data_IF_409975885762
#
_entry.id   IF_409975885762
#
_cell.length_a   1.000
_cell.length_b   1.000
_cell.length_c   1.000
_cell.angle_alpha   90.00
_cell.angle_beta   90.00
_cell.angle_gamma   90.00
#
_symmetry.space_group_name_H-M   'P 1'
#
loop_
_entity.id
_entity.type
_entity.pdbx_description
1 polymer ?
#
# COMPACT_ATOMS: atom_id res chain seq x y z
N UNK A 1 -39.87 -22.04 -30.59
CA UNK A 1 -38.88 -21.72 -31.32
C UNK A 1 -38.60 -20.60 -31.45
N UNK A 2 -38.35 -19.54 -30.69
CA UNK A 2 -38.96 -18.11 -30.71
C UNK A 2 -37.74 -17.21 -30.04
N UNK A 3 -36.26 -17.77 -30.05
CA UNK A 3 -35.56 -17.17 -28.86
C UNK A 3 -33.86 -16.68 -29.77
N UNK A 4 -33.57 -17.53 -30.52
CA UNK A 4 -32.61 -16.93 -31.36
C UNK A 4 -32.90 -15.73 -32.26
N UNK A 5 -33.87 -14.74 -32.58
CA UNK A 5 -33.79 -13.88 -33.12
C UNK A 5 -33.46 -11.92 -32.58
N UNK A 6 -33.53 -12.67 -31.21
CA UNK A 6 -33.34 -11.01 -30.56
C UNK A 6 -32.15 -10.54 -30.44
N UNK A 7 -31.27 -11.93 -29.94
CA UNK A 7 -29.68 -11.32 -30.03
C UNK A 7 -29.14 -10.82 -30.73
N UNK A 8 -29.60 -10.93 -32.19
CA UNK A 8 -28.89 -10.36 -33.52
C UNK A 8 -29.15 -9.00 -34.06
N UNK A 9 -31.04 -8.26 -33.25
CA UNK A 9 -31.12 -7.05 -33.27
C UNK A 9 -30.30 -6.03 -32.47
N UNK A 10 -29.66 -6.74 -31.08
CA UNK A 10 -29.00 -5.82 -29.88
C UNK A 10 -27.52 -5.59 -30.52
N UNK A 11 -26.78 -6.46 -31.10
CA UNK A 11 -25.79 -6.57 -32.09
C UNK A 11 -25.49 -5.09 -32.75
N UNK A 12 -26.24 -5.64 -34.19
CA UNK A 12 -26.57 -4.20 -35.16
C UNK A 12 -26.75 -2.69 -34.06
N UNK A 13 -27.88 -2.94 -33.22
CA UNK A 13 -28.11 -1.47 -32.18
C UNK A 13 -26.60 -1.06 -31.98
N UNK A 14 -25.43 -1.42 -31.64
CA UNK A 14 -24.38 -1.56 -31.02
C UNK A 14 -23.36 -0.60 -32.19
N UNK A 15 -23.53 -1.47 -33.40
CA UNK A 15 -22.99 -1.00 -34.25
C UNK A 15 -23.34 0.15 -35.25
N UNK A 16 -24.30 0.97 -35.10
CA UNK A 16 -25.33 1.79 -35.80
C UNK A 16 -24.77 3.37 -34.62
N UNK A 17 -24.19 3.29 -33.44
CA UNK A 17 -23.28 4.43 -32.93
C UNK A 17 -22.34 5.22 -33.90
N UNK A 18 -21.58 4.22 -34.24
CA UNK A 18 -20.20 4.55 -35.05
C UNK A 18 -20.73 5.68 -36.11
N UNK A 19 -21.32 5.88 -35.98
CA UNK A 19 -21.89 7.50 -37.16
C UNK A 19 -20.81 8.72 -36.82
N UNK A 20 -19.87 8.77 -37.99
CA UNK A 20 -18.91 9.77 -37.76
C UNK A 20 -19.68 11.54 -38.06
N UNK A 21 -19.77 12.29 -36.94
CA UNK A 21 -19.75 13.79 -36.66
C UNK A 21 -18.38 14.49 -37.09
N UNK A 22 -18.43 14.79 -38.54
CA UNK A 22 -17.79 15.76 -39.23
C UNK A 22 -18.23 17.06 -38.64
N UNK A 23 -18.14 17.65 -38.16
CA UNK A 23 -18.55 18.82 -37.75
C UNK A 23 -16.80 19.69 -37.25
N UNK A 24 -16.19 20.25 -38.74
CA UNK A 24 -15.30 21.61 -39.34
C UNK A 24 -15.98 21.94 -40.28
N UNK A 25 -16.16 23.15 -40.63
CA UNK A 25 -16.62 23.51 -41.79
C UNK A 25 -14.81 24.00 -42.15
N UNK A 26 -14.07 23.78 -43.13
CA UNK A 26 -12.45 24.24 -43.72
C UNK A 26 -13.22 26.01 -44.55
N UNK A 27 -12.32 26.61 -43.85
CA UNK A 27 -12.13 28.13 -44.54
C UNK A 27 -12.38 28.94 -43.41
N UNK A 28 -12.00 29.79 -42.90
CA UNK A 28 -11.20 30.78 -42.37
C UNK A 28 -9.96 31.27 -42.29
N UNK A 29 -8.99 31.97 -43.24
CA UNK A 29 -7.56 32.20 -42.41
C UNK A 29 -7.53 33.11 -42.18
N UNK A 30 -7.54 32.92 -40.48
CA UNK A 30 -7.86 34.36 -39.63
C UNK A 30 -5.90 34.67 -40.04
N UNK A 31 -6.41 36.17 -40.44
CA UNK A 31 -5.15 37.35 -41.15
C UNK A 31 -3.97 37.18 -39.82
N UNK A 32 -3.07 37.12 -40.33
CA UNK A 32 -1.42 37.38 -39.46
C UNK A 32 -1.76 38.46 -38.84
N UNK A 33 -2.08 38.86 -38.00
CA UNK A 33 -1.88 40.61 -37.40
C UNK A 33 -0.41 40.66 -36.39
N UNK A 34 0.07 41.56 -37.34
CA UNK A 34 1.81 42.00 -37.53
C UNK A 34 1.73 42.84 -36.18
N UNK A 35 2.60 41.97 -35.18
CA UNK A 35 2.32 42.80 -34.27
C UNK A 35 3.55 43.69 -33.86
N UNK A 36 3.98 44.86 -34.01
CA UNK A 36 4.66 45.93 -34.46
C UNK A 36 5.68 46.22 -33.19
N UNK A 37 6.59 45.50 -32.29
CA UNK A 37 7.38 45.77 -31.37
C UNK A 37 8.40 47.13 -31.48
N UNK A 38 7.38 48.06 -31.07
CA UNK A 38 8.44 49.14 -30.92
C UNK A 38 9.05 49.51 -29.71
N UNK A 39 10.50 49.39 -30.01
CA UNK A 39 11.27 49.43 -28.80
C UNK A 39 11.41 51.40 -28.51
N UNK A 40 10.97 51.26 -27.33
CA UNK A 40 11.30 52.78 -26.75
C UNK A 40 12.92 53.21 -26.97
N UNK A 41 12.41 54.36 -27.57
CA UNK A 41 13.57 55.40 -27.61
C UNK A 41 15.03 54.75 -26.69
N UNK A 42 16.04 54.26 -26.97
CA UNK A 42 17.62 54.75 -26.23
C UNK A 42 17.99 55.92 -26.66
N UNK A 43 18.05 56.83 -25.42
CA UNK A 43 18.70 58.31 -26.21
C UNK A 43 20.35 57.73 -26.27
N UNK A 44 20.99 58.15 -27.47
CA UNK A 44 22.29 57.88 -27.18
C UNK A 44 22.52 59.30 -27.34
N UNK A 45 23.92 59.81 -25.88
CA UNK A 45 24.08 60.84 -25.77
C UNK A 45 25.40 61.32 -26.83
N UNK A 46 25.48 62.26 -27.57
CA UNK A 46 26.32 62.74 -28.41
C UNK A 46 28.02 62.83 -27.57
N UNK A 47 28.98 62.76 -28.17
CA UNK A 47 29.90 62.64 -26.91
C UNK A 47 30.47 63.66 -26.94
N UNK A 48 30.96 64.79 -25.77
CA UNK A 48 30.89 65.56 -25.84
C UNK A 48 32.89 66.01 -25.44
N UNK A 49 33.00 66.90 -26.98
CA UNK A 49 34.71 67.18 -27.39
C UNK A 49 34.66 68.36 -26.32
N UNK A 50 35.81 68.23 -25.31
CA UNK A 50 36.12 68.72 -24.17
C UNK A 50 37.26 69.60 -24.97
N UNK A 51 37.41 70.67 -25.44
CA UNK A 51 38.23 71.61 -25.53
C UNK A 51 39.17 71.80 -24.71
N UNK A 52 40.77 70.96 -25.44
CA UNK A 52 41.73 71.18 -24.45
C UNK A 52 42.93 72.34 -24.46
N UNK A 53 42.11 73.55 -23.81
CA UNK A 53 42.98 74.54 -24.05
C UNK A 53 44.59 74.03 -23.34
N UNK A 54 45.29 74.01 -24.09
CA UNK A 54 46.55 73.87 -23.96
C UNK A 54 47.28 75.06 -23.76
N UNK A 55 47.88 75.58 -22.64
CA UNK A 55 48.42 76.90 -22.24
C UNK A 55 49.65 77.12 -23.10
N UNK A 56 50.27 77.89 -23.85
CA UNK A 56 51.20 78.07 -24.45
C UNK A 56 52.33 79.05 -23.53
N UNK A 57 53.15 78.22 -23.17
CA UNK A 57 53.82 79.00 -22.08
C UNK A 57 55.52 79.60 -23.15
N UNK A 58 55.23 81.08 -23.36
CA UNK A 58 56.31 82.26 -23.85
C UNK A 58 57.19 82.63 -22.77
N UNK A 59 58.10 81.72 -22.84
CA UNK A 59 59.44 82.29 -21.57
C UNK A 59 60.66 82.18 -22.34
N UNK A 60 61.12 83.31 -22.67
CA UNK A 60 62.42 84.09 -23.52
C UNK A 60 63.97 83.41 -23.10
N UNK A 61 63.58 82.22 -22.42
CA UNK A 61 65.16 81.59 -21.97
C UNK A 61 64.98 80.28 -22.46
N UNK A 62 64.89 79.91 -23.93
CA UNK A 62 64.88 78.43 -24.03
C UNK A 62 66.52 77.88 -23.36
N UNK A 63 66.18 77.17 -22.52
CA UNK A 63 66.91 76.01 -21.85
C UNK A 63 66.73 74.97 -22.65
N UNK A 64 68.00 74.27 -23.05
CA UNK A 64 67.65 73.06 -23.95
C UNK A 64 66.99 71.97 -23.45
N UNK A 65 65.84 71.85 -23.19
CA UNK A 65 65.26 70.72 -22.93
C UNK A 65 66.27 68.95 -23.02
N UNK A 66 66.38 68.90 -22.40
CA UNK A 66 67.41 67.52 -22.17
C UNK A 66 66.32 66.68 -22.55
N UNK A 67 66.77 65.82 -23.22
CA UNK A 67 65.73 65.04 -23.69
C UNK A 67 66.00 63.17 -22.99
N UNK A 68 65.19 63.28 -21.77
CA UNK A 68 65.09 62.28 -20.94
C UNK A 68 64.79 60.76 -21.87
N UNK A 69 65.50 59.83 -21.95
CA UNK A 69 65.47 58.82 -22.89
C UNK A 69 65.12 57.83 -21.32
N UNK A 70 63.76 57.60 -20.65
CA UNK A 70 63.82 56.53 -20.41
C UNK A 70 63.01 54.63 -21.22
N UNK A 71 63.59 54.31 -21.42
CA UNK A 71 63.25 52.51 -21.55
C UNK A 71 62.21 52.17 -20.51
N UNK A 72 61.12 51.85 -20.87
CA UNK A 72 60.34 51.31 -20.10
C UNK A 72 60.31 49.84 -20.40
N UNK A 73 60.82 48.64 -19.47
CA UNK A 73 60.59 47.65 -19.41
C UNK A 73 59.24 46.87 -19.21
N UNK A 74 58.98 46.57 -20.22
CA UNK A 74 56.84 45.74 -20.07
C UNK A 74 56.97 44.77 -19.91
N UNK A 75 57.35 43.86 -18.70
CA UNK A 75 57.55 42.52 -18.70
C UNK A 75 55.36 42.60 -18.32
N UNK A 76 55.24 41.43 -19.50
CA UNK A 76 53.42 40.95 -18.96
C UNK A 76 53.48 40.73 -17.48
N UNK A 77 53.12 41.44 -16.72
CA UNK A 77 52.61 40.28 -15.70
C UNK A 77 51.35 39.35 -15.85
N UNK A 78 51.58 37.95 -15.89
CA UNK A 78 50.64 37.06 -15.92
C UNK A 78 49.88 37.36 -14.84
N UNK A 79 48.17 37.07 -14.64
CA UNK A 79 47.40 37.95 -13.66
C UNK A 79 47.07 36.71 -13.19
N UNK A 80 47.55 36.40 -11.76
CA UNK A 80 47.76 35.34 -10.80
C UNK A 80 46.23 35.25 -10.45
N UNK A 81 45.52 35.98 -10.78
CA UNK A 81 43.88 35.48 -10.08
C UNK A 81 43.12 34.51 -11.04
N UNK A 82 43.66 33.59 -10.01
CA UNK A 82 42.88 32.03 -10.22
C UNK A 82 41.51 32.38 -9.59
N UNK A 83 40.10 32.46 -10.30
CA UNK A 83 39.27 32.70 -8.94
C UNK A 83 38.59 31.24 -8.15
N UNK A 84 38.32 31.58 -7.10
CA UNK A 84 38.01 29.96 -6.43
C UNK A 84 36.60 29.86 -6.69
N UNK A 85 36.56 28.94 -7.57
CA UNK A 85 35.08 28.11 -7.97
C UNK A 85 34.54 27.83 -6.59
N UNK A 86 33.51 28.66 -6.20
CA UNK A 86 32.79 28.30 -5.31
C UNK A 86 32.54 26.51 -5.12
N UNK A 87 32.65 25.93 -3.78
CA UNK A 87 32.61 25.02 -3.40
C UNK A 87 31.49 24.61 -2.98
N UNK A 88 30.08 23.69 -3.70
CA UNK A 88 28.80 24.10 -2.96
C UNK A 88 29.02 22.92 -1.95
N UNK A 89 28.40 23.41 -0.56
CA UNK A 89 28.48 23.47 0.88
C UNK A 89 28.05 21.99 1.19
N UNK A 90 29.02 21.28 1.63
CA UNK A 90 29.01 20.22 2.27
C UNK A 90 27.42 19.79 3.03
N UNK A 91 26.49 18.80 2.47
CA UNK A 91 25.72 18.89 3.03
C UNK A 91 25.52 17.52 4.60
N UNK A 92 25.69 18.19 5.69
CA UNK A 92 26.21 17.02 6.74
C UNK A 92 25.34 15.93 6.85
N UNK A 93 25.78 14.80 5.83
CA UNK A 93 25.46 13.23 6.03
C UNK A 93 24.68 13.32 7.57
N UNK A 94 23.48 12.95 7.96
CA UNK A 94 22.62 12.27 8.25
C UNK A 94 23.69 11.07 8.63
N UNK A 95 23.50 10.81 10.50
CA UNK A 95 24.08 9.83 11.34
C UNK A 95 23.61 8.60 10.10
N UNK A 96 24.43 7.37 9.73
CA UNK A 96 23.92 6.47 9.37
C UNK A 96 22.77 5.90 10.39
N UNK A 97 21.84 5.41 10.06
CA UNK A 97 20.97 4.37 11.31
C UNK A 97 21.48 3.46 11.58
N UNK A 98 21.30 2.52 12.52
CA UNK A 98 22.34 1.26 13.04
C UNK A 98 20.96 0.66 12.84
N UNK A 99 21.10 -0.32 11.73
CA UNK A 99 20.09 -1.48 11.71
C UNK A 99 20.29 -2.64 12.26
N UNK A 100 19.12 -2.87 13.31
CA UNK A 100 19.46 -4.33 13.90
C UNK A 100 19.00 -5.38 13.32
N UNK A 101 19.38 -6.46 13.31
CA UNK A 101 18.79 -7.43 12.49
C UNK A 101 17.62 -8.23 13.72
N UNK A 102 18.22 -8.19 14.89
CA UNK A 102 17.40 -8.75 16.04
C UNK A 102 16.89 -7.88 17.36
N UNK A 103 15.59 -8.14 17.42
CA UNK A 103 15.57 -7.24 19.12
C UNK A 103 14.34 -7.75 19.76
N UNK A 104 14.45 -7.26 20.82
CA UNK A 104 13.59 -7.94 21.74
C UNK A 104 12.79 -6.24 22.47
N UNK A 105 12.04 -6.29 22.65
CA UNK A 105 10.91 -5.28 22.94
C UNK A 105 10.16 -6.12 24.10
N UNK A 106 10.17 -5.59 25.02
CA UNK A 106 9.64 -5.80 26.10
C UNK A 106 8.44 -4.61 27.30
N UNK A 107 7.10 -4.59 27.31
CA UNK A 107 6.71 -3.83 27.83
C UNK A 107 5.91 -4.03 28.96
N UNK A 108 5.78 -3.53 29.89
CA UNK A 108 4.94 -3.38 31.10
C UNK A 108 3.64 -1.98 31.93
N UNK A 109 2.19 -2.66 31.58
CA UNK A 109 1.24 -1.76 31.73
C UNK A 109 0.05 -2.08 32.76
N UNK A 110 -0.67 -1.54 32.53
CA UNK A 110 -2.04 -1.39 34.03
C UNK A 110 -2.31 -2.88 33.83
N UNK A 111 -3.16 -2.87 35.00
CA UNK A 111 -3.58 -3.78 35.09
C UNK A 111 -2.65 -5.63 35.12
N UNK A 112 -1.51 -4.81 35.40
CA UNK A 112 -0.35 -6.13 35.40
C UNK A 112 0.06 -6.39 34.17
N UNK A 113 -0.40 -5.69 33.04
CA UNK A 113 -0.12 -6.12 31.37
C UNK A 113 1.11 -6.02 31.01
N UNK A 114 1.74 -7.52 30.74
CA UNK A 114 2.61 -7.15 30.36
C UNK A 114 3.23 -8.09 28.45
N UNK A 115 4.10 -7.64 27.68
CA UNK A 115 4.29 -7.66 26.16
C UNK A 115 5.61 -7.94 26.03
N UNK A 116 5.90 -8.83 25.16
CA UNK A 116 7.07 -9.54 25.24
C UNK A 116 7.23 -10.21 23.31
N UNK A 117 7.97 -9.19 22.47
CA UNK A 117 8.36 -9.55 21.45
C UNK A 117 9.81 -9.64 20.72
N UNK A 118 10.25 -10.95 20.13
CA UNK A 118 11.29 -10.99 20.19
C UNK A 118 11.59 -11.40 18.64
N UNK A 119 12.24 -11.16 18.09
CA UNK A 119 12.05 -10.75 16.66
C UNK A 119 13.85 -11.03 16.18
N UNK A 120 13.54 -12.42 15.55
CA UNK A 120 15.25 -12.93 14.67
C UNK A 120 15.41 -13.14 13.46
N UNK A 121 16.28 -12.75 13.19
CA UNK A 121 16.67 -12.83 11.39
C UNK A 121 18.06 -13.02 10.85
N UNK A 122 18.33 -14.19 10.48
CA UNK A 122 19.21 -14.71 10.22
C UNK A 122 19.89 -14.76 8.83
N UNK A 123 21.00 -14.30 8.09
CA UNK A 123 21.26 -14.63 6.86
C UNK A 123 22.11 -15.75 6.87
N UNK A 124 22.03 -16.94 5.90
CA UNK A 124 21.68 -18.11 5.65
C UNK A 124 23.26 -18.53 4.75
N UNK A 125 22.84 -17.25 4.03
CA UNK A 125 23.71 -16.93 2.50
C UNK A 125 23.41 -15.39 2.25
N UNK A 126 24.06 -14.80 1.35
CA UNK A 126 23.98 -13.63 0.37
C UNK A 126 22.96 -13.04 0.15
N UNK A 127 21.97 -14.16 -0.58
CA UNK A 127 20.51 -14.19 -1.31
C UNK A 127 19.46 -15.19 -0.05
N UNK A 128 20.50 -15.99 1.21
CA UNK A 128 18.86 -16.66 1.85
C UNK A 128 18.70 -16.29 3.56
N UNK A 129 17.78 -16.08 4.32
CA UNK A 129 17.39 -15.41 5.19
C UNK A 129 16.90 -16.48 6.19
N UNK A 130 17.12 -16.35 7.28
CA UNK A 130 15.40 -16.97 7.94
C UNK A 130 15.37 -16.01 8.91
N UNK A 131 13.91 -16.07 9.48
CA UNK A 131 13.60 -14.76 10.47
C UNK A 131 12.53 -16.36 11.72
N UNK A 132 12.26 -15.93 12.49
CA UNK A 132 11.80 -16.27 13.55
C UNK A 132 11.17 -15.30 14.18
N UNK A 133 9.59 -14.82 14.97
CA UNK A 133 8.86 -14.26 15.38
C UNK A 133 7.88 -14.66 16.94
N UNK A 134 8.62 -14.64 17.84
CA UNK A 134 7.60 -14.33 18.82
C UNK A 134 7.45 -13.55 19.36
N UNK A 135 5.46 -13.00 19.97
CA UNK A 135 5.04 -12.35 20.35
C UNK A 135 4.45 -13.03 21.60
N UNK A 136 4.37 -12.19 22.79
CA UNK A 136 3.56 -12.48 23.24
C UNK A 136 2.91 -11.30 24.66
N UNK A 137 1.60 -11.29 24.91
CA UNK A 137 0.83 -9.99 25.24
C UNK A 137 -0.16 -10.85 26.43
N UNK A 138 -0.11 -10.23 27.60
CA UNK A 138 -0.82 -10.61 28.30
C UNK A 138 -1.72 -9.72 29.83
N UNK A 139 -2.61 -9.78 29.68
CA UNK A 139 -2.80 -9.09 30.94
C UNK A 139 -3.33 -10.10 32.48
N UNK A 140 -3.00 -9.33 33.76
CA UNK A 140 -3.71 -10.11 34.69
C UNK A 140 -5.15 -9.76 35.17
N UNK A 141 -5.53 -8.96 34.67
CA UNK A 141 -7.15 -8.10 34.65
C UNK A 141 -6.76 -7.40 36.06
N UNK A 142 -8.50 -7.90 36.92
CA UNK A 142 -8.40 -6.74 37.83
C UNK A 142 -8.86 -5.50 38.00
N UNK A 143 -9.68 -5.51 36.75
CA UNK A 143 -10.83 -4.26 36.34
C UNK A 143 -12.07 -4.12 37.98
N UNK A 144 -11.92 -2.96 37.95
CA UNK A 144 -12.64 -2.46 39.03
C UNK A 144 -14.33 -2.88 38.61
N UNK A 145 -14.90 -3.72 39.25
CA UNK A 145 -16.37 -3.93 39.16
C UNK A 145 -16.54 -5.16 38.45
N UNK A 146 -15.92 -5.43 37.57
CA UNK A 146 -16.09 -6.59 37.06
C UNK A 146 -15.90 -7.96 37.88
N UNK A 147 -17.36 -8.57 37.88
CA UNK A 147 -17.38 -9.91 38.90
C UNK A 147 -16.56 -11.58 38.52
N UNK A 148 -16.77 -11.48 36.74
CA UNK A 148 -15.64 -12.32 36.29
C UNK A 148 -14.52 -12.45 35.99
N UNK A 149 -13.77 -13.43 35.66
CA UNK A 149 -12.39 -13.49 35.23
C UNK A 149 -11.93 -12.45 34.45
N UNK A 150 -10.89 -11.65 34.11
CA UNK A 150 -10.89 -10.85 33.04
C UNK A 150 -9.38 -10.70 32.46
N UNK A 151 -8.50 -11.90 33.19
CA UNK A 151 -7.72 -11.58 31.96
C UNK A 151 -7.54 -12.32 30.89
N UNK A 152 -6.26 -11.96 30.16
CA UNK A 152 -6.09 -12.32 28.65
C UNK A 152 -4.72 -13.05 28.16
N UNK A 153 -4.62 -13.43 27.33
CA UNK A 153 -3.33 -13.81 26.33
C UNK A 153 -3.56 -13.91 24.92
N UNK A 154 -2.38 -13.48 24.34
CA UNK A 154 -2.31 -13.39 22.85
C UNK A 154 -0.54 -13.80 22.30
N UNK A 155 -0.68 -15.47 22.08
CA UNK A 155 0.51 -15.69 22.06
C UNK A 155 0.87 -16.44 20.29
N UNK A 156 1.66 -15.82 19.83
CA UNK A 156 1.90 -16.38 18.76
C UNK A 156 3.50 -15.99 18.04
N UNK A 157 3.88 -17.35 17.44
CA UNK A 157 4.72 -17.58 16.82
C UNK A 157 4.91 -17.78 15.28
N UNK A 158 5.71 -16.86 14.71
CA UNK A 158 5.84 -16.97 13.19
C UNK A 158 7.72 -17.30 12.66
N UNK A 159 7.47 -17.70 11.47
CA UNK A 159 8.70 -18.37 11.17
C UNK A 159 8.90 -18.32 10.12
N UNK A 160 9.50 -17.98 8.91
CA UNK A 160 9.66 -17.10 7.61
C UNK A 160 11.19 -17.80 6.86
N UNK A 161 10.95 -18.69 6.05
CA UNK A 161 12.49 -19.03 5.29
C UNK A 161 12.16 -17.94 3.91
N UNK A 162 13.05 -17.12 3.34
CA UNK A 162 13.40 -16.21 2.28
C UNK A 162 14.72 -16.24 1.36
N UNK A 163 14.30 -16.49 0.65
CA UNK A 163 15.71 -16.13 -0.89
C UNK A 163 15.73 -15.12 -1.70
N UNK A 164 16.52 -14.57 -1.64
CA UNK A 164 16.27 -12.86 -2.98
C UNK A 164 17.43 -13.07 -3.90
N UNK A 165 16.84 -13.35 -4.62
CA UNK A 165 17.94 -13.71 -6.54
C UNK A 165 17.59 -12.34 -7.14
N UNK A 166 18.40 -12.12 -8.00
CA UNK A 166 18.08 -11.05 -8.95
C UNK A 166 16.99 -11.40 -10.22
N UNK A 167 16.81 -12.46 -10.12
CA UNK A 167 15.79 -12.75 -11.17
C UNK A 167 14.61 -13.46 -10.51
N UNK A 168 14.52 -13.84 -9.48
CA UNK A 168 13.35 -14.76 -8.69
C UNK A 168 13.51 -14.29 -7.07
N UNK A 169 12.63 -13.52 -6.44
CA UNK A 169 12.50 -13.76 -4.98
C UNK A 169 11.37 -14.42 -4.47
N UNK A 170 11.17 -15.24 -3.44
CA UNK A 170 10.63 -15.87 -2.55
C UNK A 170 10.54 -15.80 -1.44
N UNK A 171 9.45 -15.97 -0.24
CA UNK A 171 9.54 -16.79 0.72
C UNK A 171 8.32 -17.66 1.00
N UNK A 172 8.42 -18.19 2.37
CA UNK A 172 7.48 -19.49 2.98
C UNK A 172 7.44 -19.10 4.17
N UNK A 173 6.13 -18.41 4.47
CA UNK A 173 6.07 -18.84 5.94
C UNK A 173 5.15 -19.51 6.74
N UNK A 174 5.63 -19.84 8.01
CA UNK A 174 4.77 -20.31 9.39
C UNK A 174 4.46 -19.88 9.78
N UNK A 175 3.04 -20.02 10.88
CA UNK A 175 2.58 -19.40 11.93
C UNK A 175 1.80 -20.24 12.67
N UNK A 176 1.35 -20.40 14.13
CA UNK A 176 0.74 -20.42 14.79
C UNK A 176 0.31 -19.38 16.19
N UNK A 177 -0.69 -19.38 16.40
CA UNK A 177 -1.29 -18.40 17.12
C UNK A 177 -2.66 -19.00 18.11
N UNK A 178 -2.05 -18.78 19.69
CA UNK A 178 -3.38 -19.60 20.81
C UNK A 178 -3.29 -18.44 21.77
N UNK A 179 -4.74 -17.88 21.78
CA UNK A 179 -5.57 -17.10 21.97
C UNK A 179 -6.26 -17.27 23.38
N UNK A 180 -6.18 -16.53 24.18
CA UNK A 180 -7.29 -16.89 25.70
C UNK A 180 -8.00 -15.82 26.13
N UNK A 181 -9.41 -15.76 26.13
CA UNK A 181 -10.05 -14.65 26.34
C UNK A 181 -11.47 -14.90 27.51
N UNK A 182 -11.40 -13.96 28.49
CA UNK A 182 -12.44 -14.36 28.98
C UNK A 182 -13.89 -13.20 29.01
N UNK A 183 -14.79 -13.78 28.13
CA UNK A 183 -15.67 -12.55 28.15
C UNK A 183 -16.53 -12.62 29.90
N UNK A 184 -16.04 -11.22 30.13
CA UNK A 184 -16.56 -11.03 31.63
C UNK A 184 -17.41 -9.70 31.68
N UNK A 185 -18.39 -9.75 30.46
CA UNK A 185 -19.08 -8.70 30.69
C UNK A 185 -20.98 -9.11 31.42
N UNK A 186 -21.12 -8.86 32.04
CA UNK A 186 -22.55 -9.47 32.71
C UNK A 186 -23.51 -8.22 32.46
N UNK A 187 -24.78 -8.44 32.17
CA UNK A 187 -26.00 -7.66 32.85
C UNK A 187 -26.38 -6.63 33.33
N UNK A 188 -26.64 -5.60 33.55
CA UNK A 188 -26.56 -4.43 34.53
C UNK A 188 -27.18 -4.95 36.21
N UNK A 189 -28.59 -5.67 35.82
CA UNK A 189 -29.30 -6.63 36.53
C UNK A 189 -29.01 -7.98 37.04
N UNK A 190 -27.83 -8.59 36.38
CA UNK A 190 -27.75 -10.09 36.16
C UNK A 190 -27.61 -10.25 37.62
N UNK A 191 -29.02 -11.18 37.97
CA UNK A 191 -29.62 -11.68 39.44
C UNK A 191 -29.72 -10.94 40.55
N UNK A 192 -30.18 -9.79 40.25
CA UNK A 192 -30.30 -9.11 41.23
C UNK A 192 -31.87 -9.62 42.03
N UNK A 193 -32.63 -10.11 41.16
CA UNK A 193 -33.93 -10.76 41.72
C UNK A 193 -33.49 -11.78 42.90
N UNK A 194 -32.34 -12.10 43.13
CA UNK A 194 -31.74 -13.36 44.27
C UNK A 194 -31.29 -12.83 45.34
N UNK A 195 -31.03 -13.66 46.05
CA UNK A 195 -30.69 -13.53 47.39
C UNK A 195 -29.11 -13.37 47.18
N UNK A 196 -28.07 -12.89 48.05
CA UNK A 196 -26.86 -12.31 47.15
C UNK A 196 -26.05 -14.08 47.52
N UNK A 197 -26.37 -14.90 48.03
CA UNK A 197 -25.37 -15.61 48.04
C UNK A 197 -25.95 -17.29 46.88
N UNK A 198 -26.76 -16.97 46.40
CA UNK A 198 -27.32 -17.54 45.17
C UNK A 198 -26.62 -16.56 44.09
N UNK A 199 -26.95 -15.57 43.94
CA UNK A 199 -26.18 -14.75 42.89
C UNK A 199 -25.05 -14.66 42.71
N UNK A 200 -24.17 -15.31 43.57
CA UNK A 200 -22.57 -15.12 44.21
C UNK A 200 -22.38 -16.90 43.50
N UNK A 201 -23.23 -17.47 43.57
CA UNK A 201 -23.21 -19.10 43.49
C UNK A 201 -23.35 -18.73 41.65
N UNK A 202 -24.30 -18.57 41.16
CA UNK A 202 -24.57 -18.31 39.92
C UNK A 202 -23.42 -17.49 38.58
N UNK A 203 -22.60 -16.31 39.67
CA UNK A 203 -21.43 -15.68 39.11
C UNK A 203 -20.80 -16.94 39.07
N UNK A 204 -20.09 -17.37 39.95
CA UNK A 204 -19.24 -18.43 39.94
C UNK A 204 -19.34 -19.28 39.38
N UNK A 205 -20.37 -20.18 39.00
CA UNK A 205 -20.65 -20.89 38.06
C UNK A 205 -20.36 -20.88 36.47
N UNK A 206 -19.91 -19.49 35.94
CA UNK A 206 -19.98 -18.89 34.51
C UNK A 206 -18.22 -19.00 34.52
N UNK A 207 -17.92 -19.72 33.57
CA UNK A 207 -16.84 -19.94 33.31
C UNK A 207 -16.69 -18.80 31.78
N UNK A 208 -16.07 -17.66 32.05
CA UNK A 208 -15.96 -16.49 30.94
C UNK A 208 -14.84 -17.13 30.03
N UNK A 209 -14.19 -17.57 29.55
CA UNK A 209 -12.99 -18.16 29.32
C UNK A 209 -13.42 -18.59 28.00
N UNK A 210 -12.82 -18.28 27.17
CA UNK A 210 -12.95 -18.91 25.56
C UNK A 210 -11.35 -18.92 24.94
N UNK A 211 -11.11 -20.04 24.24
CA UNK A 211 -9.61 -20.45 23.48
C UNK A 211 -9.92 -20.11 22.23
N UNK A 212 -9.11 -19.84 21.38
CA UNK A 212 -8.67 -19.41 19.87
C UNK A 212 -7.39 -20.03 19.91
N UNK A 213 -7.41 -20.67 18.30
CA UNK A 213 -6.26 -21.39 17.72
C UNK A 213 -6.16 -20.42 16.29
N UNK A 214 -5.33 -20.12 15.91
CA UNK A 214 -4.86 -19.92 14.26
C UNK A 214 -3.54 -20.43 13.94
N UNK A 215 -3.85 -21.13 12.91
CA UNK A 215 -2.30 -21.82 12.17
C UNK A 215 -2.79 -21.27 10.83
N UNK A 216 -1.43 -20.70 10.24
CA UNK A 216 -1.40 -20.71 8.84
C UNK A 216 -0.27 -21.14 8.36
N UNK A 217 0.05 -21.36 6.64
CA UNK A 217 1.23 -21.47 5.68
C UNK A 217 0.70 -20.35 4.56
N UNK A 218 1.84 -19.31 4.22
CA UNK A 218 1.68 -18.62 3.61
C UNK A 218 3.11 -18.67 2.66
N UNK A 219 3.39 -18.22 1.94
CA UNK A 219 3.98 -17.39 0.78
C UNK A 219 4.36 -16.35 -0.62
N UNK A 220 5.05 -16.01 -0.71
CA UNK A 220 5.01 -15.04 -2.08
C UNK A 220 6.19 -15.84 -2.60
N UNK A 221 5.91 -15.39 -4.18
CA UNK A 221 7.22 -15.40 -5.19
C UNK A 221 7.28 -14.04 -6.08
N UNK A 222 7.84 -13.86 -6.91
CA UNK A 222 8.36 -12.57 -7.34
C UNK A 222 9.00 -13.13 -8.34
N UNK A 223 8.95 -13.03 -9.90
CA UNK A 223 9.68 -12.88 -11.01
C UNK A 223 10.17 -11.44 -11.42
N UNK A 224 11.68 -11.33 -12.01
CA UNK A 224 11.92 -10.60 -12.46
C UNK A 224 12.14 -10.53 -13.94
N UNK A 225 11.42 -9.48 -14.61
CA UNK A 225 11.33 -9.47 -16.31
C UNK A 225 11.07 -10.95 -16.33
N UNK A 226 9.68 -10.90 -16.25
CA UNK A 226 8.66 -12.33 -16.84
C UNK A 226 7.54 -11.54 -17.01
N UNK A 227 6.93 -12.53 -17.76
CA UNK A 227 5.39 -12.16 -17.75
C UNK A 227 4.74 -12.82 -16.52
N UNK A 228 5.24 -13.34 -15.70
CA UNK A 228 4.26 -13.75 -14.08
C UNK A 228 5.30 -12.80 -13.17
N UNK A 229 4.71 -11.74 -13.13
CA UNK A 229 5.17 -10.63 -12.49
C UNK A 229 5.08 -10.96 -10.61
N UNK A 230 4.31 -11.39 -10.54
CA UNK A 230 4.21 -11.96 -8.49
C UNK A 230 3.07 -13.18 -8.43
N UNK A 231 3.02 -13.98 -7.39
CA UNK A 231 2.03 -14.95 -6.75
C UNK A 231 2.21 -14.65 -5.48
N UNK A 232 0.84 -14.78 -4.65
CA UNK A 232 1.07 -15.42 -3.20
C UNK A 232 -0.60 -16.45 -3.00
N UNK A 233 0.40 -16.96 -2.10
CA UNK A 233 -0.81 -17.97 -1.90
C UNK A 233 -0.65 -17.89 0.23
N UNK A 234 -1.69 -18.40 0.58
CA UNK A 234 -2.22 -18.24 1.92
C UNK A 234 -3.11 -19.52 2.34
N UNK A 235 -2.63 -20.38 2.91
CA UNK A 235 -3.71 -21.29 3.87
C UNK A 235 -3.54 -20.33 4.94
N UNK A 236 -4.77 -20.63 5.87
CA UNK A 236 -5.48 -20.15 7.23
C UNK A 236 -6.24 -21.15 8.27
N UNK A 237 -6.05 -22.17 9.18
CA UNK A 237 -6.80 -22.59 9.45
C UNK A 237 -6.92 -21.86 11.20
N UNK A 238 -8.51 -21.80 11.80
CA UNK A 238 -8.46 -21.35 12.63
C UNK A 238 -9.71 -22.48 13.42
N UNK A 239 -9.11 -22.38 14.88
CA UNK A 239 -10.53 -23.14 15.48
C UNK A 239 -10.47 -23.15 17.13
N UNK A 240 -11.29 -23.08 17.83
CA UNK A 240 -12.17 -22.56 18.98
C UNK A 240 -12.57 -23.72 19.78
N UNK A 241 -12.70 -23.63 21.35
CA UNK A 241 -12.89 -24.35 22.26
C UNK A 241 -14.21 -24.65 21.92
N UNK A 242 -15.05 -24.05 21.57
CA UNK A 242 -16.57 -24.47 21.23
C UNK A 242 -17.20 -25.76 20.25
N UNK A 243 -16.09 -25.38 19.31
CA UNK A 243 -16.02 -26.51 17.74
C UNK A 243 -16.46 -25.28 16.54
N UNK A 244 -16.05 -24.11 16.65
CA UNK A 244 -16.05 -23.27 15.54
C UNK A 244 -14.77 -23.56 14.72
N UNK A 245 -14.43 -23.73 13.45
CA UNK A 245 -13.47 -24.09 12.53
C UNK A 245 -13.71 -22.50 11.28
N UNK A 246 -13.26 -22.39 10.95
CA UNK A 246 -12.70 -21.99 9.60
C UNK A 246 -11.34 -21.88 9.44
N UNK A 247 -11.65 -22.28 7.74
CA UNK A 247 -10.77 -22.59 7.11
C UNK A 247 -10.70 -21.80 5.50
N UNK A 248 -9.49 -21.06 5.41
CA UNK A 248 -9.28 -20.14 4.19
C UNK A 248 -8.67 -20.54 3.27
N UNK A 249 -8.42 -21.21 2.06
CA UNK A 249 -6.72 -21.33 1.15
C UNK A 249 -7.08 -19.89 -0.51
N UNK A 250 -6.27 -19.20 -0.28
CA UNK A 250 -6.47 -17.95 -1.19
C UNK A 250 -4.92 -18.11 -1.80
N UNK A 251 -5.01 -17.73 -3.29
CA UNK A 251 -4.09 -17.34 -4.12
C UNK A 251 -4.28 -16.64 -4.95
N UNK A 252 -3.21 -15.58 -5.52
CA UNK A 252 -3.30 -14.31 -5.93
C UNK A 252 -2.10 -14.27 -6.87
N UNK A 253 -2.28 -15.09 -8.49
CA UNK A 253 -1.46 -14.53 -8.98
C UNK A 253 -1.29 -13.35 -9.79
N UNK A 254 -0.12 -12.68 -10.52
CA UNK A 254 -0.59 -11.43 -11.12
C UNK A 254 0.16 -11.70 -12.43
N UNK A 255 0.20 -11.47 -13.24
CA UNK A 255 0.32 -11.60 -14.88
C UNK A 255 0.59 -10.19 -15.55
N UNK A 256 1.63 -10.48 -16.02
CA UNK A 256 1.79 -8.71 -16.99
C UNK A 256 2.37 -9.01 -18.67
N UNK A 257 1.65 -8.44 -19.10
CA UNK A 257 1.64 -8.51 -20.81
C UNK A 257 2.18 -7.10 -21.65
N UNK A 258 2.85 -7.39 -22.26
CA UNK A 258 3.40 -6.05 -23.02
C UNK A 258 2.43 -5.95 -24.53
N UNK A 259 1.23 -5.77 -24.33
CA UNK A 259 0.85 -5.26 -26.27
C UNK A 259 0.86 -4.01 -26.84
N UNK A 260 1.42 -3.95 -28.04
CA UNK A 260 2.36 -2.58 -28.53
C UNK A 260 3.31 -1.93 -27.49
N UNK A 261 2.64 -0.62 -27.27
CA UNK A 261 3.42 0.11 -26.81
C UNK A 261 2.99 0.10 -25.03
N UNK A 262 1.88 -0.62 -24.66
CA UNK A 262 1.15 -0.50 -23.45
C UNK A 262 1.45 -2.05 -22.58
N UNK A 263 1.19 -1.40 -20.98
CA UNK A 263 1.79 -3.26 -20.39
C UNK A 263 0.35 -3.27 -19.81
N UNK A 264 -0.15 -4.43 -19.50
CA UNK A 264 -1.30 -4.84 -19.28
C UNK A 264 -0.96 -5.74 -18.12
N UNK A 265 -1.61 -5.36 -17.19
CA UNK A 265 -1.71 -6.34 -16.03
C UNK A 265 -2.54 -7.05 -15.30
N UNK A 266 -2.66 -8.72 -15.43
CA UNK A 266 -4.30 -9.03 -15.43
C UNK A 266 -3.80 -9.68 -13.75
N UNK A 267 -4.93 -9.30 -12.58
CA UNK A 267 -4.50 -10.35 -11.34
C UNK A 267 -5.36 -10.93 -11.25
N UNK A 268 -5.44 -12.27 -10.77
CA UNK A 268 -6.11 -13.30 -10.38
C UNK A 268 -6.04 -13.49 -8.72
N UNK A 269 -7.46 -14.09 -8.52
CA UNK A 269 -7.40 -14.76 -7.29
C UNK A 269 -8.67 -15.84 -7.47
N UNK A 270 -8.12 -17.16 -6.56
CA UNK A 270 -8.65 -18.04 -5.93
C UNK A 270 -8.90 -18.16 -4.26
N UNK A 271 -9.84 -17.83 -4.10
CA UNK A 271 -10.22 -17.61 -2.74
C UNK A 271 -11.45 -19.07 -2.29
N UNK A 272 -11.00 -19.92 -1.61
CA UNK A 272 -12.06 -21.28 -0.90
C UNK A 272 -11.68 -20.68 0.61
N UNK A 273 -13.34 -20.16 1.14
CA UNK A 273 -13.21 -19.97 2.45
C UNK A 273 -14.77 -21.53 3.04
N UNK A 274 -14.06 -22.16 3.85
CA UNK A 274 -15.18 -23.44 4.80
C UNK A 274 -14.99 -22.65 5.94
N UNK A 275 -16.34 -23.18 6.48
CA UNK A 275 -16.61 -22.83 8.02
C UNK A 275 -17.69 -23.63 8.49
N UNK A 276 -17.74 -23.74 9.73
CA UNK A 276 -18.02 -24.43 10.47
C UNK A 276 -18.61 -24.25 11.90
N UNK A 277 -19.47 -23.81 12.50
CA UNK A 277 -20.01 -23.75 13.72
C UNK A 277 -20.76 -24.46 14.49
N UNK A 278 -20.25 -25.23 15.61
CA UNK A 278 -21.10 -26.28 16.32
C UNK A 278 -22.39 -26.04 16.51
N UNK A 279 -22.68 -24.97 17.24
CA UNK A 279 -23.56 -23.80 17.44
C UNK A 279 -24.21 -22.57 17.03
N UNK A 280 -25.57 -22.59 16.19
CA UNK A 280 -25.99 -21.57 15.40
C UNK A 280 -26.40 -20.81 16.85
N UNK A 281 -26.67 -19.53 16.60
CA UNK A 281 -27.46 -18.49 17.50
C UNK A 281 -28.80 -19.38 17.69
N UNK A 282 -29.56 -19.00 19.10
CA UNK A 282 -30.77 -19.40 19.31
C UNK A 282 -31.85 -17.79 19.17
N UNK A 283 -32.45 -18.48 18.39
CA UNK A 283 -34.11 -17.54 18.13
C UNK A 283 -34.14 -16.61 19.24
N UNK A 284 -34.16 -15.52 19.31
CA UNK A 284 -34.18 -14.59 20.16
C UNK A 284 -35.69 -14.60 20.97
N UNK A 285 -36.56 -14.77 19.70
CA UNK A 285 -37.77 -14.72 20.07
C UNK A 285 -38.29 -16.46 20.31
N UNK A 286 -37.92 -17.41 19.84
CA UNK A 286 -38.02 -18.66 20.45
C UNK A 286 -36.60 -19.22 21.23
N UNK A 287 -36.19 -18.97 22.20
CA UNK A 287 -35.29 -19.72 22.59
C UNK A 287 -35.37 -21.02 23.06
N UNK A 288 -36.38 -21.95 23.15
CA UNK A 288 -36.80 -23.47 23.34
C UNK A 288 -36.14 -24.02 21.93
N UNK A 289 -35.92 -23.32 20.66
CA UNK A 289 -35.91 -23.99 19.43
C UNK A 289 -34.25 -24.85 19.45
N UNK A 290 -34.01 -26.10 19.24
CA UNK A 290 -33.36 -27.11 19.04
C UNK A 290 -32.11 -26.27 18.24
N UNK A 291 -31.15 -25.73 18.44
CA UNK A 291 -29.89 -24.76 17.46
C UNK A 291 -28.67 -25.93 17.21
N UNK A 292 -28.50 -26.65 15.70
CA UNK A 292 -28.05 -27.05 15.12
C UNK A 292 -26.61 -26.42 14.59
N UNK A 293 -25.53 -27.03 14.47
CA UNK A 293 -24.16 -26.38 13.59
C UNK A 293 -24.96 -25.71 12.24
N UNK A 294 -24.03 -24.89 11.60
CA UNK A 294 -24.13 -24.13 10.28
C UNK A 294 -22.68 -24.51 9.78
N UNK A 295 -22.94 -25.05 8.63
CA UNK A 295 -21.29 -24.89 7.89
C UNK A 295 -21.73 -24.47 6.31
N UNK A 296 -20.83 -23.24 6.28
CA UNK A 296 -20.77 -22.88 5.05
C UNK A 296 -19.35 -23.16 4.18
N UNK A 297 -19.10 -23.13 3.07
CA UNK A 297 -18.09 -23.05 2.20
C UNK A 297 -18.63 -22.01 0.93
N UNK A 298 -17.20 -21.35 0.34
CA UNK A 298 -17.46 -20.40 -0.99
C UNK A 298 -16.23 -20.85 -1.58
N UNK A 299 -16.52 -20.45 -3.18
CA UNK A 299 -15.38 -20.59 -3.85
C UNK A 299 -15.51 -19.39 -4.46
N UNK A 300 -14.41 -18.33 -4.49
CA UNK A 300 -14.76 -17.23 -5.19
C UNK A 300 -12.84 -16.93 -6.39
N UNK A 301 -13.81 -16.95 -7.64
CA UNK A 301 -12.75 -16.57 -8.66
C UNK A 301 -12.31 -15.08 -9.21
N UNK A 302 -11.66 -14.68 -9.43
CA UNK A 302 -11.94 -13.30 -10.02
C UNK A 302 -10.57 -12.95 -10.50
N UNK A 303 -10.93 -12.28 -11.75
CA UNK A 303 -9.92 -11.49 -12.80
C UNK A 303 -10.01 -9.80 -12.80
N UNK A 304 -9.09 -9.38 -12.68
CA UNK A 304 -9.01 -7.95 -12.97
C UNK A 304 -7.54 -7.79 -13.91
N UNK A 305 -8.31 -8.03 -14.79
CA UNK A 305 -7.47 -6.98 -16.26
C UNK A 305 -7.11 -5.31 -16.09
N UNK A 306 -6.37 -4.77 -15.70
CA UNK A 306 -5.60 -3.92 -15.75
C UNK A 306 -5.24 -2.83 -16.78
N UNK A 307 -5.25 -1.71 -17.18
CA UNK A 307 -3.43 -1.17 -17.76
C UNK A 307 -3.80 0.38 -17.68
N UNK A 308 -2.44 1.03 -17.44
CA UNK A 308 -2.34 2.52 -17.20
C UNK A 308 -1.83 3.39 -18.43
N UNK A 309 -2.81 4.20 -18.48
CA UNK A 309 -2.80 5.69 -19.43
C UNK A 309 -1.88 6.37 -18.57
N UNK A 310 -0.54 6.89 -19.21
CA UNK A 310 0.17 8.29 -18.45
C UNK A 310 0.17 8.99 -19.33
N UNK A 311 -0.22 10.68 -19.30
CA UNK A 311 0.11 11.65 -20.23
C UNK A 311 0.05 12.90 -19.84
N UNK A 312 1.14 13.45 -19.73
CA UNK A 312 1.66 14.54 -18.85
C UNK A 312 1.56 14.68 -17.54
N UNK A 313 0.91 15.03 -16.79
CA UNK A 313 0.55 14.85 -15.57
C UNK A 313 -1.05 14.12 -14.92
N UNK A 314 -1.38 13.38 -15.88
CA UNK A 314 -2.66 12.20 -15.56
C UNK A 314 -2.05 11.44 -15.70
N UNK A 315 -2.09 10.04 -14.42
CA UNK A 315 -2.67 9.10 -14.30
C UNK A 315 -3.36 8.45 -14.03
N UNK A 316 -4.20 7.41 -15.47
CA UNK A 316 -5.36 7.13 -15.90
C UNK A 316 -5.08 5.23 -15.69
N UNK A 317 -5.75 4.50 -14.61
CA UNK A 317 -5.83 3.24 -14.60
C UNK A 317 -7.20 3.21 -15.22
N UNK A 318 -7.30 1.97 -15.70
CA UNK A 318 -8.75 1.55 -16.76
C UNK A 318 -8.50 0.10 -16.61
N UNK A 319 -9.49 -0.72 -15.95
CA UNK A 319 -9.50 -2.19 -15.53
C UNK A 319 -10.83 -2.58 -15.49
N UNK A 320 -11.30 -3.81 -15.71
CA UNK A 320 -12.54 -4.49 -15.15
C UNK A 320 -12.17 -5.73 -14.03
N UNK A 321 -13.04 -5.68 -13.06
CA UNK A 321 -13.37 -6.81 -12.13
C UNK A 321 -14.46 -7.68 -12.73
N UNK A 322 -13.89 -9.12 -12.60
CA UNK A 322 -14.91 -9.94 -12.78
C UNK A 322 -15.00 -11.31 -11.99
N UNK A 323 -15.67 -11.12 -11.02
CA UNK A 323 -15.85 -12.14 -10.74
C UNK A 323 -17.29 -13.17 -10.62
N UNK A 324 -16.50 -14.73 -10.14
CA UNK A 324 -17.29 -16.03 -9.87
C UNK A 324 -17.86 -15.98 -8.68
N UNK A 325 -18.37 -15.86 -7.59
CA UNK A 325 -18.70 -16.66 -6.15
C UNK A 325 -19.75 -17.95 -6.50
N UNK A 326 -19.27 -19.13 -5.59
CA UNK A 326 -19.95 -20.15 -5.80
C UNK A 326 -20.16 -20.59 -4.41
N UNK A 327 -21.19 -20.59 -3.92
CA UNK A 327 -21.54 -21.56 -2.49
C UNK A 327 -21.74 -23.05 -2.79
N UNK A 328 -20.35 -23.45 -1.84
CA UNK A 328 -20.26 -24.93 -2.46
C UNK A 328 -21.14 -26.02 -1.18
N UNK A 329 -21.48 -24.97 -0.13
CA UNK A 329 -21.92 -26.18 0.64
C UNK A 329 -22.75 -24.98 1.58
N UNK A 330 -23.89 -25.06 2.21
CA UNK A 330 -24.76 -24.35 3.09
C UNK A 330 -25.94 -25.16 3.95
N UNK A 331 -25.22 -25.12 4.77
CA UNK A 331 -26.23 -25.99 5.56
C UNK A 331 -26.62 -24.89 7.09
N UNK A 332 -27.52 -24.60 7.01
CA UNK A 332 -28.25 -23.50 8.08
C UNK A 332 -28.93 -24.42 9.37
N UNK A 333 -28.56 -24.68 10.64
CA UNK A 333 -29.54 -25.46 11.52
C UNK A 333 -29.57 -26.56 11.10
N UNK A 334 -28.68 -27.03 10.71
CA UNK A 334 -29.08 -28.65 10.16
C UNK A 334 -29.59 -28.77 8.85
N UNK A 335 -30.40 -27.99 8.27
CA UNK A 335 -30.61 -28.22 7.26
C UNK A 335 -30.03 -27.37 6.09
N UNK A 336 -29.92 -28.25 4.40
CA UNK A 336 -28.90 -28.13 3.28
C UNK A 336 -29.84 -27.01 2.84
N UNK A 337 -29.51 -25.74 2.06
CA UNK A 337 -29.98 -25.17 1.49
C UNK A 337 -29.01 -24.91 0.04
N UNK A 338 -29.56 -26.10 -1.00
CA UNK A 338 -28.57 -25.88 -1.75
C UNK A 338 -27.76 -24.94 -2.46
N UNK A 339 -26.21 -25.35 -3.10
CA UNK A 339 -25.24 -24.90 -3.86
C UNK A 339 -26.09 -23.36 -4.53
N UNK A 340 -25.69 -22.63 -4.60
CA UNK A 340 -26.03 -21.41 -5.58
C UNK A 340 -24.46 -20.50 -6.30
N UNK A 341 -24.62 -19.86 -7.26
CA UNK A 341 -23.80 -19.21 -8.11
C UNK A 341 -23.83 -17.86 -8.73
N UNK A 342 -23.47 -16.91 -8.20
CA UNK A 342 -23.37 -15.39 -8.53
C UNK A 342 -22.34 -14.84 -9.52
N UNK A 343 -22.60 -13.83 -10.22
CA UNK A 343 -21.26 -13.53 -11.08
C UNK A 343 -21.22 -11.90 -11.24
N UNK A 344 -20.31 -11.40 -10.52
CA UNK A 344 -20.33 -9.91 -10.96
C UNK A 344 -19.26 -9.21 -11.74
N UNK A 345 -19.68 -8.00 -12.46
CA UNK A 345 -18.62 -7.32 -12.79
C UNK A 345 -18.27 -6.00 -12.31
N UNK A 346 -17.10 -5.51 -12.12
CA UNK A 346 -17.46 -4.14 -11.27
C UNK A 346 -16.12 -2.85 -12.29
N UNK A 347 -15.90 -2.23 -12.86
CA UNK A 347 -15.59 -1.08 -13.37
C UNK A 347 -14.51 -1.12 -12.46
N UNK A 348 -13.01 -0.83 -12.72
CA UNK A 348 -12.16 -0.53 -11.60
C UNK A 348 -11.36 0.87 -12.13
N UNK A 349 -11.88 2.00 -11.95
CA UNK A 349 -11.15 3.43 -12.77
C UNK A 349 -10.66 3.98 -11.64
N UNK A 350 -9.34 4.46 -11.47
CA UNK A 350 -8.74 5.35 -11.36
C UNK A 350 -8.29 6.64 -12.06
N UNK A 351 -8.12 8.13 -11.13
CA UNK A 351 -7.24 8.45 -12.40
C UNK A 351 -6.25 10.14 -10.78
N UNK A 352 -5.13 10.18 -11.22
CA UNK A 352 -4.74 10.85 -10.08
C UNK A 352 -3.75 12.01 -11.06
#
# INVERSE_FOLDING_TARGET
MTHKAQYKITFILLLAGLQTTFAQKKDENIGTEVVNVVKPYTPSISDAFKVKETPTLEDEETTKKEEIKYNIFSFPVASTFTPSKGRAASVDKTAQERLFKNYLTLGFGSYASANAELFITENISNTDYVAGMLRHQSTQGNIKGVRLDDKFYDTSLDLTYGSKQQSLSWNADMGYQHQVYNWYGLPEFFGNNLPEADQNALINAINPQQTYHNFYLGGRVKANDSFFNEGSFKYNRFWDAYGSEENRFFIKPSLKFDVSDKAITANFTVDYLSTKFDKAFPDVDNPATPVFGNEHSYLTLAVNPNFQILQDDLTLNLGAEIVYLSTLKNIVNGADFDSDSDFFVYPTVTAS
#
